data_IF_109677174782
#
_entry.id   IF_109677174782
#
_cell.length_a   1.000
_cell.length_b   1.000
_cell.length_c   1.000
_cell.angle_alpha   90.00
_cell.angle_beta   90.00
_cell.angle_gamma   90.00
#
_symmetry.space_group_name_H-M   'P 1'
#
loop_
_entity.id
_entity.type
_entity.pdbx_description
1 polymer ?
#
# COMPACT_ATOMS: atom_id res chain seq x y z
N UNK A 1 -6.09 -11.12 31.17
CA UNK A 1 -5.13 -11.61 31.09
C UNK A 1 -3.82 -10.74 31.71
N UNK A 2 -3.14 -11.45 32.16
CA UNK A 2 -1.74 -11.25 33.19
C UNK A 2 -0.94 -10.38 32.44
N UNK A 3 -1.00 -9.21 32.73
CA UNK A 3 -0.40 -8.15 31.94
C UNK A 3 1.17 -8.62 32.58
N UNK A 4 1.97 -8.77 31.48
CA UNK A 4 3.95 -9.04 31.76
C UNK A 4 4.79 -7.96 31.09
N UNK A 5 5.44 -7.86 32.07
CA UNK A 5 6.13 -6.83 31.85
C UNK A 5 7.15 -6.39 30.39
N UNK A 6 6.87 -6.02 29.60
CA UNK A 6 8.53 -5.74 28.26
C UNK A 6 9.66 -6.37 28.85
N UNK A 7 10.02 -7.27 28.23
CA UNK A 7 11.66 -7.37 28.56
C UNK A 7 12.04 -6.33 26.99
N UNK A 8 12.93 -5.60 28.04
CA UNK A 8 13.92 -5.10 26.84
C UNK A 8 14.27 -5.57 25.66
N UNK A 9 14.86 -5.24 24.35
CA UNK A 9 15.75 -5.56 23.55
C UNK A 9 16.90 -5.59 23.36
N UNK A 10 17.68 -4.57 24.00
CA UNK A 10 18.81 -4.94 24.63
C UNK A 10 19.57 -6.52 25.37
N UNK A 11 18.55 -7.04 26.31
CA UNK A 11 18.84 -8.18 26.74
C UNK A 11 18.60 -9.41 26.47
N UNK A 12 18.06 -9.40 24.69
CA UNK A 12 17.40 -10.77 24.21
C UNK A 12 18.24 -10.21 22.71
N UNK A 13 18.95 -9.07 22.16
CA UNK A 13 19.80 -8.97 21.28
C UNK A 13 20.76 -7.94 22.12
N UNK A 14 22.02 -8.59 22.51
CA UNK A 14 22.74 -7.69 23.11
C UNK A 14 23.81 -7.28 22.32
N UNK A 15 24.10 -7.79 21.26
CA UNK A 15 25.46 -7.04 20.07
C UNK A 15 24.43 -6.48 19.25
N UNK A 16 23.18 -5.76 19.42
CA UNK A 16 21.98 -5.25 18.24
C UNK A 16 22.68 -3.61 18.34
N UNK A 17 22.51 -2.59 17.24
CA UNK A 17 22.60 -1.55 17.23
C UNK A 17 21.77 -0.85 18.32
N UNK A 18 22.31 -0.12 19.35
CA UNK A 18 21.17 0.93 19.99
C UNK A 18 20.12 1.23 19.54
N UNK A 19 20.53 2.18 18.52
CA UNK A 19 19.56 2.67 17.77
C UNK A 19 18.72 1.79 16.68
N UNK A 20 19.17 0.90 16.70
CA UNK A 20 18.18 -0.51 15.44
C UNK A 20 17.56 -1.13 16.87
N UNK A 21 18.00 -0.98 17.76
CA UNK A 21 16.97 -1.43 18.78
C UNK A 21 15.66 -0.03 19.15
N UNK A 22 15.71 0.80 19.59
CA UNK A 22 15.40 1.86 19.35
C UNK A 22 14.33 2.20 18.44
N UNK A 23 14.35 2.09 17.37
CA UNK A 23 13.61 1.86 16.20
C UNK A 23 13.03 1.01 15.99
N UNK A 24 12.86 -0.22 16.67
CA UNK A 24 12.48 -1.54 16.87
C UNK A 24 11.51 -1.47 18.09
N UNK A 25 11.66 -1.00 19.00
CA UNK A 25 10.54 -0.59 20.47
C UNK A 25 9.50 0.27 19.49
N UNK A 26 9.80 1.19 18.94
CA UNK A 26 8.35 2.00 18.27
C UNK A 26 7.64 1.32 17.08
N UNK A 27 8.68 0.48 16.36
CA UNK A 27 7.76 -0.31 15.42
C UNK A 27 6.71 -1.87 16.20
N UNK A 28 7.56 -2.34 17.07
CA UNK A 28 6.63 -3.45 17.63
C UNK A 28 5.77 -2.93 18.81
N UNK A 29 5.61 -1.74 18.95
CA UNK A 29 4.05 -1.19 19.79
C UNK A 29 3.12 -1.94 19.64
N UNK A 30 2.21 -2.31 20.61
CA UNK A 30 0.74 -3.15 20.59
C UNK A 30 -0.44 -2.87 20.12
N UNK A 31 -0.47 -1.16 20.79
CA UNK A 31 -1.35 -0.25 20.35
C UNK A 31 -0.98 0.48 18.71
N UNK A 32 -1.37 0.34 17.91
CA UNK A 32 -1.49 0.72 16.41
C UNK A 32 -1.27 2.23 16.51
N UNK A 33 -2.16 3.21 17.52
CA UNK A 33 -1.77 4.21 17.79
C UNK A 33 -0.75 4.95 18.12
N UNK A 34 0.21 4.30 18.74
CA UNK A 34 1.54 4.71 19.13
C UNK A 34 2.77 3.96 18.19
N UNK A 35 2.46 2.97 17.49
CA UNK A 35 3.18 2.74 16.38
C UNK A 35 3.75 3.92 15.43
N UNK A 36 4.82 3.77 15.54
CA UNK A 36 5.55 4.85 14.76
C UNK A 36 4.83 4.57 13.03
N UNK A 37 4.92 6.11 12.67
CA UNK A 37 3.91 5.90 11.35
C UNK A 37 5.40 5.32 10.19
N UNK A 38 5.33 5.02 9.07
CA UNK A 38 6.46 4.94 7.83
C UNK A 38 7.24 6.16 7.62
N UNK A 39 6.36 6.94 7.65
CA UNK A 39 7.56 8.47 7.24
C UNK A 39 8.39 8.45 8.52
N UNK A 40 7.69 8.74 9.63
CA UNK A 40 8.69 9.07 11.29
C UNK A 40 9.88 8.26 11.10
N UNK A 41 9.70 6.61 10.60
CA UNK A 41 10.57 5.46 10.66
C UNK A 41 11.58 5.59 9.58
N UNK A 42 11.50 6.25 8.62
CA UNK A 42 12.65 6.78 7.71
C UNK A 42 13.39 7.66 8.33
N UNK A 43 12.71 8.79 8.80
CA UNK A 43 13.65 9.59 9.52
C UNK A 43 14.15 9.53 10.46
N UNK A 44 14.18 8.29 11.02
CA UNK A 44 14.67 7.97 12.00
C UNK A 44 16.48 7.96 12.26
N UNK A 45 16.97 8.03 13.34
CA UNK A 45 18.57 8.48 13.28
C UNK A 45 19.14 7.06 13.01
N UNK A 46 18.79 6.16 13.32
CA UNK A 46 19.15 4.66 12.11
C UNK A 46 19.20 4.79 10.99
N UNK A 47 18.80 5.57 10.04
CA UNK A 47 18.71 5.72 8.60
C UNK A 47 19.68 6.74 8.00
N UNK A 48 20.40 7.48 9.25
CA UNK A 48 21.33 8.81 8.94
C UNK A 48 22.12 8.08 8.13
N UNK A 49 21.90 8.89 6.94
CA UNK A 49 23.03 8.59 5.81
C UNK A 49 22.72 7.50 4.62
N UNK A 50 21.35 6.87 5.04
CA UNK A 50 20.83 6.10 4.17
C UNK A 50 19.71 6.86 3.69
N UNK A 51 18.78 7.31 4.47
CA UNK A 51 17.77 8.24 4.30
C UNK A 51 17.50 9.87 3.26
N UNK A 52 16.81 9.85 2.45
CA UNK A 52 17.00 11.03 1.27
C UNK A 52 15.84 11.19 1.06
N UNK A 53 15.08 12.42 1.94
CA UNK A 53 13.78 13.08 1.60
C UNK A 53 13.13 13.10 0.45
N UNK A 54 14.18 14.03 -0.24
CA UNK A 54 13.65 14.26 -2.29
C UNK A 54 13.30 12.84 -2.83
N UNK A 55 13.86 11.47 -2.89
CA UNK A 55 13.31 10.40 -3.18
C UNK A 55 12.54 9.86 -2.27
N UNK A 56 11.99 10.43 -1.26
CA UNK A 56 10.48 9.57 -0.26
C UNK A 56 9.54 10.13 -0.05
N UNK A 57 9.01 10.56 -1.30
CA UNK A 57 7.94 11.56 -0.72
C UNK A 57 6.61 11.04 -0.89
N UNK A 58 6.10 11.41 0.62
CA UNK A 58 5.05 11.10 0.88
C UNK A 58 3.67 11.17 0.01
N UNK A 59 3.21 10.44 -0.19
CA UNK A 59 1.62 10.47 -0.52
C UNK A 59 0.34 11.26 0.03
N UNK A 60 -0.77 11.65 -0.51
CA UNK A 60 -2.05 12.60 0.43
C UNK A 60 -2.66 10.99 0.82
N UNK A 61 -3.20 11.13 2.09
CA UNK A 61 -3.78 10.09 2.39
C UNK A 61 -5.08 9.55 1.54
N UNK A 62 -5.16 8.17 0.92
CA UNK A 62 -6.37 8.16 0.13
C UNK A 62 -7.72 8.30 0.17
N UNK A 63 -8.74 8.81 -0.18
CA UNK A 63 -10.12 8.83 0.34
C UNK A 63 -10.48 7.23 0.63
N UNK A 64 -10.82 7.04 1.19
CA UNK A 64 -12.04 5.62 1.84
C UNK A 64 -12.99 5.38 1.00
N UNK A 65 -13.44 6.44 0.22
CA UNK A 65 -14.38 6.14 -1.21
C UNK A 65 -13.41 5.45 -2.03
N UNK A 66 -12.34 5.90 -2.42
CA UNK A 66 -11.73 5.17 -3.52
C UNK A 66 -12.13 3.89 -3.24
N UNK A 67 -11.59 3.37 -2.08
CA UNK A 67 -11.98 1.68 -1.69
C UNK A 67 -13.62 1.34 -1.61
N UNK A 68 -14.61 2.08 -2.12
CA UNK A 68 -15.74 2.04 -2.43
C UNK A 68 -16.15 0.85 -3.44
N UNK A 69 -15.46 0.16 -4.04
CA UNK A 69 -15.74 -0.88 -4.79
C UNK A 69 -15.97 -1.94 -4.26
N UNK A 70 -14.97 -2.57 -3.12
CA UNK A 70 -14.79 -3.56 -2.69
C UNK A 70 -15.92 -3.98 -1.95
N UNK A 71 -16.76 -3.11 -1.96
CA UNK A 71 -18.17 -3.04 -1.04
C UNK A 71 -19.23 -3.80 -1.55
N UNK A 72 -19.04 -3.28 -2.89
CA UNK A 72 -20.29 -4.03 -4.17
C UNK A 72 -19.78 -5.42 -4.17
N UNK A 73 -21.18 -5.89 -4.85
CA UNK A 73 -21.43 -7.71 -5.11
C UNK A 73 -21.10 -7.32 -6.47
N UNK A 74 -19.80 -7.71 -7.00
CA UNK A 74 -19.61 -7.89 -8.22
C UNK A 74 -19.66 -9.17 -9.12
N UNK A 75 -20.41 -9.44 -9.74
CA UNK A 75 -20.27 -11.12 -10.73
C UNK A 75 -18.73 -10.92 -11.35
N UNK A 76 -18.26 -12.04 -11.61
CA UNK A 76 -17.36 -12.25 -12.85
C UNK A 76 -17.17 -10.93 -13.74
N UNK A 77 -18.14 -11.35 -14.46
CA UNK A 77 -18.51 -10.43 -15.94
C UNK A 77 -18.53 -8.97 -15.24
N UNK A 78 -18.82 -8.74 -14.73
CA UNK A 78 -19.07 -7.21 -13.95
C UNK A 78 -17.18 -6.88 -13.86
N UNK A 79 -16.63 -7.63 -13.00
CA UNK A 79 -15.05 -7.52 -12.95
C UNK A 79 -14.21 -7.58 -14.02
N UNK A 80 -14.69 -8.02 -14.91
CA UNK A 80 -14.25 -8.30 -16.42
C UNK A 80 -14.07 -6.76 -17.18
N UNK A 81 -15.32 -6.60 -17.03
CA UNK A 81 -16.05 -5.51 -17.44
C UNK A 81 -15.03 -3.84 -17.28
N UNK A 82 -15.21 -4.00 -15.74
CA UNK A 82 -14.82 -2.67 -15.25
C UNK A 82 -13.18 -2.69 -15.57
N UNK A 83 -12.41 -4.34 -15.22
CA UNK A 83 -10.87 -3.78 -16.01
C UNK A 83 -10.70 -3.78 -16.76
N UNK A 84 -11.83 -3.78 -18.04
CA UNK A 84 -11.66 -3.69 -19.68
C UNK A 84 -11.51 -2.02 -19.46
N UNK A 85 -12.45 -1.16 -18.78
CA UNK A 85 -13.05 0.37 -19.04
C UNK A 85 -11.50 0.67 -18.23
N UNK A 86 -11.14 0.52 -17.35
CA UNK A 86 -9.39 1.32 -16.85
C UNK A 86 -8.91 0.86 -18.06
N UNK A 87 -8.79 -0.30 -18.85
CA UNK A 87 -7.68 -0.47 -19.80
C UNK A 87 -7.90 0.84 -20.76
N UNK A 88 -9.83 0.54 -21.36
CA UNK A 88 -9.82 1.52 -22.06
C UNK A 88 -9.35 3.25 -21.97
N UNK A 89 -9.64 3.70 -20.80
CA UNK A 89 -8.88 4.99 -20.15
C UNK A 89 -7.53 5.20 -20.57
N UNK A 90 -6.77 3.68 -20.65
CA UNK A 90 -5.16 4.37 -21.43
C UNK A 90 -5.08 4.27 -22.73
N UNK A 91 -6.03 4.06 -23.53
CA UNK A 91 -6.38 3.59 -25.15
C UNK A 91 -7.29 4.12 -25.88
N UNK A 92 -6.62 5.36 -26.03
CA UNK A 92 -8.11 6.62 -26.91
C UNK A 92 -8.36 6.21 -28.16
N UNK A 93 -8.11 5.44 -28.76
CA UNK A 93 -8.06 4.76 -30.08
C UNK A 93 -9.48 3.76 -29.59
N UNK A 94 -9.07 2.97 -28.78
CA UNK A 94 -9.49 1.59 -28.54
C UNK A 94 -11.14 2.10 -27.57
N UNK A 95 -10.95 2.84 -26.80
CA UNK A 95 -11.69 4.31 -26.45
C UNK A 95 -13.12 4.48 -27.08
N UNK A 96 -12.54 5.22 -28.04
CA UNK A 96 -13.59 5.58 -29.49
C UNK A 96 -14.31 5.13 -30.26
N UNK A 97 -13.57 3.89 -30.83
CA UNK A 97 -14.24 2.51 -31.22
C UNK A 97 -15.32 2.02 -30.13
N UNK A 98 -15.18 1.63 -28.67
CA UNK A 98 -15.87 0.88 -28.22
C UNK A 98 -17.01 1.81 -27.86
N UNK A 99 -17.41 2.84 -27.70
CA UNK A 99 -18.11 4.06 -27.44
C UNK A 99 -19.20 4.34 -29.02
N UNK A 100 -18.17 3.77 -29.53
CA UNK A 100 -19.00 4.00 -31.23
C UNK A 100 -19.89 2.29 -31.30
N UNK A 101 -19.97 1.79 -30.69
CA UNK A 101 -20.26 0.46 -30.82
C UNK A 101 -19.64 -0.72 -31.94
N UNK A 102 -18.50 -0.10 -32.04
CA UNK A 102 -18.08 -1.08 -33.12
C UNK A 102 -17.84 -2.51 -32.44
N UNK A 103 -17.70 -3.44 -32.99
CA UNK A 103 -17.68 -5.19 -32.85
C UNK A 103 -16.65 -5.36 -31.62
N UNK A 104 -16.63 -5.11 -30.37
CA UNK A 104 -15.28 -5.99 -29.51
C UNK A 104 -14.82 -7.00 -29.84
N UNK A 105 -15.22 -7.82 -30.87
CA UNK A 105 -15.18 -9.73 -31.25
C UNK A 105 -13.57 -9.66 -31.63
N UNK A 106 -12.58 -8.32 -32.03
CA UNK A 106 -11.64 -8.40 -32.58
C UNK A 106 -10.58 -8.75 -31.41
N UNK A 107 -10.86 -8.92 -29.99
CA UNK A 107 -9.97 -8.96 -29.29
C UNK A 107 -10.54 -10.06 -27.87
N UNK A 108 -11.79 -10.79 -28.29
CA UNK A 108 -12.45 -12.08 -28.00
C UNK A 108 -11.54 -13.19 -27.75
N UNK A 109 -10.61 -13.70 -26.98
CA UNK A 109 -9.75 -14.30 -26.72
C UNK A 109 -9.11 -15.57 -27.78
N UNK A 110 -8.23 -15.33 -28.32
CA UNK A 110 -7.54 -16.68 -29.16
C UNK A 110 -8.03 -17.93 -28.44
N UNK A 111 -8.60 -18.64 -29.30
CA UNK A 111 -9.63 -19.79 -29.35
C UNK A 111 -8.76 -21.26 -28.88
#
# INVERSE_FOLDING_TARGET
>A
MRQKSPVPFSKKFPNADPLALRLLERLLEFDPRYRITAEEALAHPYFRGLANVDSEPSMKPISKFEFAFERRKLTKDDVRELIYREILEYHPQMLREYLQGADLSSFMYPR
#
